data_IF_912466385587
#
_entry.id   IF_912466385587
#
_cell.length_a   1.000
_cell.length_b   1.000
_cell.length_c   1.000
_cell.angle_alpha   90.00
_cell.angle_beta   90.00
_cell.angle_gamma   90.00
#
_symmetry.space_group_name_H-M   'P 1'
#
loop_
_entity.id
_entity.type
_entity.pdbx_description
1 polymer ?
#
# COMPACT_ATOMS: atom_id res chain seq x y z
N UNK A 1 -15.82 14.69 12.89
CA UNK A 1 -15.07 14.93 11.99
C UNK A 1 -14.42 13.68 10.98
N UNK A 2 -14.25 13.41 9.69
CA UNK A 2 -14.17 12.15 9.21
C UNK A 2 -12.58 12.07 8.60
N UNK A 3 -11.89 11.15 9.56
CA UNK A 3 -10.47 10.68 9.14
C UNK A 3 -10.90 9.70 7.92
N UNK A 4 -9.60 10.09 7.15
CA UNK A 4 -9.58 9.75 5.80
C UNK A 4 -8.41 8.63 5.93
N UNK A 5 -9.10 7.41 5.94
CA UNK A 5 -7.76 6.25 5.87
C UNK A 5 -7.88 5.59 4.65
N UNK A 6 -6.43 5.05 4.62
CA UNK A 6 -5.92 4.47 3.38
C UNK A 6 -6.13 3.05 3.67
N UNK A 7 -7.04 2.51 2.77
CA UNK A 7 -6.85 0.48 3.01
C UNK A 7 -5.94 0.08 2.20
N UNK A 8 -4.94 -1.15 2.48
CA UNK A 8 -4.22 -1.67 1.67
C UNK A 8 -4.39 -3.08 1.74
N UNK A 9 -4.67 -3.79 0.82
CA UNK A 9 -5.11 -5.24 -0.09
C UNK A 9 -3.71 -5.73 -0.95
N UNK A 10 -3.29 -6.62 0.16
CA UNK A 10 -1.95 -7.53 -0.53
C UNK A 10 -2.65 -8.31 -2.09
N UNK A 11 -2.25 -8.30 -3.09
CA UNK A 11 -2.78 -9.26 -4.48
C UNK A 11 -1.56 -9.71 -4.67
N UNK A 12 -2.17 -11.22 -5.10
CA UNK A 12 -0.89 -11.48 -5.86
C UNK A 12 -1.59 -11.79 -7.06
N UNK A 13 -0.13 -11.24 -7.51
CA UNK A 13 -0.31 -11.17 -9.79
C UNK A 13 0.36 -12.44 -9.93
N UNK A 14 1.34 -12.96 -9.68
CA UNK A 14 2.06 -14.30 -9.81
C UNK A 14 3.16 -14.78 -8.70
N UNK A 15 3.68 -15.40 -8.83
CA UNK A 15 4.22 -16.64 -7.81
C UNK A 15 5.21 -15.60 -7.33
N UNK A 16 5.72 -15.20 -8.29
CA UNK A 16 7.22 -13.59 -7.70
C UNK A 16 6.59 -12.44 -7.43
N UNK A 17 5.21 -11.84 -7.85
CA UNK A 17 5.23 -10.94 -8.28
C UNK A 17 3.74 -10.26 -7.14
N UNK A 18 4.25 -9.19 -6.46
CA UNK A 18 3.38 -9.43 -5.37
C UNK A 18 2.54 -7.31 -5.58
N UNK A 19 1.50 -7.23 -5.67
CA UNK A 19 1.38 -5.89 -5.16
C UNK A 19 0.54 -5.47 -4.25
N UNK A 20 0.64 -4.16 -3.72
CA UNK A 20 -0.60 -3.82 -2.63
C UNK A 20 -1.14 -2.69 -3.43
N UNK A 21 -2.92 -3.29 -3.06
CA UNK A 21 -3.70 -1.54 -3.55
C UNK A 21 -4.12 -1.18 -2.31
N UNK A 22 -4.01 0.21 -3.00
CA UNK A 22 -4.61 1.60 -1.50
C UNK A 22 -5.21 1.91 -1.96
N UNK A 23 -6.45 1.61 -1.40
CA UNK A 23 -7.62 2.36 -1.19
C UNK A 23 -7.98 3.37 -0.51
N UNK A 24 -8.30 4.83 -1.00
CA UNK A 24 -8.64 6.07 -0.49
C UNK A 24 -9.76 6.22 -1.11
N UNK A 25 -11.12 6.84 0.34
CA UNK A 25 -12.03 7.41 -0.38
C UNK A 25 -12.20 8.57 -0.71
N UNK A 26 -12.64 8.81 -1.64
CA UNK A 26 -12.72 9.96 -2.99
C UNK A 26 -11.98 9.86 -3.68
N UNK A 27 -10.89 9.05 -3.85
CA UNK A 27 -9.58 9.27 -4.90
C UNK A 27 -9.78 7.33 -5.63
N UNK A 28 -8.91 7.44 -6.88
CA UNK A 28 -8.60 6.27 -7.38
C UNK A 28 -7.36 5.59 -6.63
N UNK A 29 -7.71 4.01 -6.54
CA UNK A 29 -7.26 3.23 -5.80
C UNK A 29 -5.50 3.08 -6.60
N UNK A 30 -4.28 3.12 -5.71
CA UNK A 30 -3.18 3.37 -6.35
C UNK A 30 -2.72 1.97 -6.22
N UNK A 31 -1.14 1.55 -6.87
CA UNK A 31 -1.08 -0.15 -6.95
C UNK A 31 0.59 0.43 -6.58
N UNK A 32 0.66 -0.41 -4.98
CA UNK A 32 2.49 -0.52 -4.73
C UNK A 32 2.80 -1.45 -5.81
N UNK A 33 3.90 -1.72 -6.42
CA UNK A 33 4.82 -2.71 -7.23
C UNK A 33 5.94 -2.64 -6.87
N UNK A 34 6.93 -4.10 -6.92
CA UNK A 34 8.07 -3.79 -7.02
C UNK A 34 7.90 -5.47 -5.61
N UNK A 35 7.13 -5.70 -5.28
CA UNK A 35 7.06 -6.82 -4.06
C UNK A 35 7.05 -7.85 -4.80
N UNK A 36 8.04 -9.03 -4.09
CA UNK A 36 8.08 -9.82 -4.84
C UNK A 36 8.00 -11.62 -3.92
N UNK A 37 7.16 -11.52 -2.87
CA UNK A 37 6.58 -12.51 -1.96
C UNK A 37 5.91 -11.47 -1.14
N UNK A 38 5.12 -12.79 0.08
CA UNK A 38 4.17 -12.45 0.83
C UNK A 38 5.08 -11.86 2.23
N UNK A 39 6.09 -11.91 2.12
CA UNK A 39 7.34 -11.29 3.18
C UNK A 39 7.74 -9.82 2.97
N UNK A 40 8.02 -10.00 1.56
CA UNK A 40 8.19 -8.25 0.98
C UNK A 40 6.63 -7.73 1.33
N UNK A 41 5.60 -8.18 1.47
CA UNK A 41 4.56 -7.37 1.82
C UNK A 41 4.15 -7.41 2.60
N UNK A 42 4.71 -7.98 4.01
CA UNK A 42 4.51 -7.91 5.11
C UNK A 42 5.09 -7.16 5.63
N UNK A 43 6.67 -6.84 5.22
CA UNK A 43 7.81 -5.92 5.39
C UNK A 43 7.33 -4.70 5.08
N UNK A 44 6.36 -4.40 3.86
CA UNK A 44 6.02 -2.96 3.27
C UNK A 44 5.18 -2.81 4.40
N UNK A 45 4.30 -3.39 4.71
CA UNK A 45 3.24 -3.10 5.42
C UNK A 45 3.38 -2.60 6.80
N UNK A 46 4.32 -3.39 7.49
CA UNK A 46 4.97 -3.32 9.01
C UNK A 46 6.18 -2.39 9.05
N UNK A 47 6.36 -2.17 8.16
CA UNK A 47 7.80 -1.20 8.29
C UNK A 47 7.41 0.67 7.92
N UNK A 48 8.53 1.19 7.68
CA UNK A 48 8.31 2.22 7.30
C UNK A 48 8.00 3.09 5.82
N UNK A 49 8.30 1.94 5.26
CA UNK A 49 8.10 2.09 3.87
C UNK A 49 6.37 2.38 3.77
N UNK A 50 5.38 2.00 4.64
CA UNK A 50 4.19 2.40 4.19
C UNK A 50 4.10 3.71 4.14
N UNK A 51 4.56 3.89 5.55
CA UNK A 51 4.67 5.60 6.02
C UNK A 51 5.48 6.72 5.24
N UNK A 52 6.58 6.38 4.67
CA UNK A 52 7.01 7.16 3.35
C UNK A 52 6.18 7.03 2.54
N UNK A 53 5.66 6.14 1.80
CA UNK A 53 4.36 6.21 0.89
C UNK A 53 3.64 6.83 1.06
N UNK A 54 3.01 6.72 2.06
CA UNK A 54 1.61 7.92 2.42
C UNK A 54 1.91 8.98 2.72
N UNK A 55 3.50 9.51 2.70
CA UNK A 55 3.92 11.25 2.69
C UNK A 55 3.83 11.39 1.15
N UNK A 56 4.73 10.49 0.55
CA UNK A 56 4.26 10.82 -0.82
C UNK A 56 3.21 11.18 -1.87
N UNK A 57 2.31 10.56 -1.04
CA UNK A 57 1.39 10.50 -1.91
C UNK A 57 0.19 11.62 -1.34
N UNK A 58 0.80 12.34 -0.16
CA UNK A 58 0.39 13.61 0.85
C UNK A 58 -1.28 13.08 1.18
N UNK A 59 -0.86 11.75 1.60
CA UNK A 59 -1.67 10.94 2.39
C UNK A 59 -1.92 11.69 4.06
N UNK A 60 -0.52 11.51 3.88
CA UNK A 60 -0.17 11.37 5.74
C UNK A 60 0.60 12.91 5.84
N UNK A 61 0.79 13.57 7.37
CA UNK A 61 1.28 14.78 7.62
C UNK A 61 2.47 14.96 8.40
#
# INVERSE_FOLDING_TARGET
MAKTKVTFRPVRNSDDDWIIVAEYPGAEPREITGLHSKSDVDDWMNGDRRLAWLRTQGYAK
#
